data_IF_307345285856
#
_entry.id   IF_307345285856
#
_cell.length_a   1.000
_cell.length_b   1.000
_cell.length_c   1.000
_cell.angle_alpha   90.00
_cell.angle_beta   90.00
_cell.angle_gamma   90.00
#
_symmetry.space_group_name_H-M   'P 1'
#
loop_
_entity.id
_entity.type
_entity.pdbx_description
1 polymer ?
#
# COMPACT_ATOMS: atom_id res chain seq x y z
N UNK A 1 -20.15 7.25 -1.00
CA UNK A 1 -20.37 8.52 -1.00
C UNK A 1 -18.91 8.79 -1.74
N UNK A 2 -17.83 8.95 -1.15
CA UNK A 2 -16.29 9.44 -1.96
C UNK A 2 -16.22 8.58 -3.42
N UNK A 3 -16.13 7.38 -3.46
CA UNK A 3 -16.16 6.63 -4.37
C UNK A 3 -17.02 6.70 -5.79
N UNK A 4 -18.36 6.67 -5.12
CA UNK A 4 -19.26 7.50 -6.38
C UNK A 4 -18.79 8.65 -7.13
N UNK A 5 -18.49 9.78 -6.18
CA UNK A 5 -18.50 10.72 -6.38
C UNK A 5 -17.30 10.66 -7.41
N UNK A 6 -16.10 10.10 -7.34
CA UNK A 6 -14.47 10.16 -7.86
C UNK A 6 -15.18 9.69 -9.15
N UNK A 7 -16.16 8.49 -9.30
CA UNK A 7 -16.33 7.63 -10.92
C UNK A 7 -16.75 8.80 -11.63
N UNK A 8 -17.98 9.77 -10.81
CA UNK A 8 -18.69 10.36 -11.72
C UNK A 8 -18.13 11.65 -12.25
N UNK A 9 -16.75 11.87 -11.77
CA UNK A 9 -16.05 13.16 -11.95
C UNK A 9 -14.62 12.36 -13.28
N UNK A 10 -14.92 11.87 -13.00
CA UNK A 10 -13.19 10.82 -13.64
C UNK A 10 -12.37 11.25 -12.48
N UNK A 11 -12.19 11.15 -11.68
CA UNK A 11 -11.41 11.61 -10.79
C UNK A 11 -10.69 10.16 -9.91
N UNK A 12 -9.26 10.55 -10.18
CA UNK A 12 -8.67 8.63 -9.34
C UNK A 12 -9.00 9.40 -7.59
N UNK A 13 -9.28 7.79 -7.16
CA UNK A 13 -9.39 7.83 -5.65
C UNK A 13 -8.09 7.06 -5.61
N UNK A 14 -7.35 7.27 -4.81
CA UNK A 14 -5.82 7.40 -3.85
C UNK A 14 -6.07 6.84 -2.63
N UNK A 15 -6.08 5.72 -2.06
CA UNK A 15 -5.95 5.12 -0.81
C UNK A 15 -4.71 5.27 -0.22
N UNK A 16 -4.13 5.70 0.74
CA UNK A 16 -3.02 6.10 1.45
C UNK A 16 -3.37 4.75 2.66
N UNK A 17 -2.60 3.83 2.70
CA UNK A 17 -2.62 2.64 3.47
C UNK A 17 -1.72 2.79 4.39
N UNK A 18 -0.51 3.55 4.06
CA UNK A 18 0.43 3.55 5.18
C UNK A 18 0.20 3.28 6.90
N UNK A 19 -0.32 4.02 7.41
CA UNK A 19 -0.84 3.19 8.47
C UNK A 19 -2.25 2.51 8.65
N UNK A 20 -2.91 2.64 7.82
CA UNK A 20 -4.10 1.39 7.90
C UNK A 20 -3.78 0.32 7.35
N UNK A 21 -2.99 0.32 7.22
CA UNK A 21 -2.74 -1.33 6.47
C UNK A 21 -2.70 -2.12 8.05
N UNK A 22 -2.47 -1.07 9.49
CA UNK A 22 -2.57 -1.94 10.76
C UNK A 22 -3.92 -2.56 10.88
N UNK A 23 -5.07 -2.33 10.06
CA UNK A 23 -6.90 -2.77 10.07
C UNK A 23 -6.61 -4.58 10.37
N UNK A 24 -5.46 -5.00 9.09
CA UNK A 24 -5.33 -6.42 9.00
C UNK A 24 -4.99 -6.53 7.69
N UNK A 25 -4.10 -8.19 7.53
CA UNK A 25 -3.29 -8.04 6.48
C UNK A 25 -3.75 -7.54 4.77
N UNK A 26 -4.75 -7.42 4.47
CA UNK A 26 -5.57 -6.31 3.50
C UNK A 26 -5.39 -4.92 3.67
N UNK A 27 -5.73 -4.85 4.80
CA UNK A 27 -5.76 -3.24 5.35
C UNK A 27 -6.83 -2.55 5.16
N UNK A 28 -7.68 -1.69 5.21
CA UNK A 28 -8.40 -0.94 6.01
C UNK A 28 -9.15 -1.11 4.47
N UNK A 29 -8.88 -1.35 3.54
CA UNK A 29 -9.58 -1.13 2.10
C UNK A 29 -10.39 -2.91 1.96
N UNK A 30 -9.15 -3.68 2.29
CA UNK A 30 -10.48 -5.32 2.53
C UNK A 30 -11.29 -5.26 3.12
N UNK A 31 -11.13 -4.56 4.63
CA UNK A 31 -11.92 -4.88 5.79
C UNK A 31 -12.81 -4.04 5.45
N UNK A 32 -13.12 -2.95 4.76
CA UNK A 32 -14.53 -2.51 4.67
C UNK A 32 -15.10 -2.23 2.89
N UNK A 33 -14.21 -3.31 2.24
CA UNK A 33 -14.72 -3.38 0.26
C UNK A 33 -14.78 -2.44 0.01
N UNK A 34 -13.13 -1.28 0.10
CA UNK A 34 -13.33 0.10 -0.83
C UNK A 34 -12.65 -0.45 -1.82
N UNK A 35 -12.79 0.41 -3.23
CA UNK A 35 -12.29 0.25 -4.10
C UNK A 35 -11.53 1.27 -4.99
N UNK A 36 -10.22 1.61 -4.43
CA UNK A 36 -9.36 2.66 -4.96
C UNK A 36 -9.10 2.24 -6.12
N UNK A 37 -8.61 3.55 -6.90
CA UNK A 37 -7.87 3.27 -8.67
C UNK A 37 -6.75 3.23 -8.07
N UNK A 38 -6.39 3.71 -6.83
CA UNK A 38 -4.52 3.33 -6.50
C UNK A 38 -4.51 3.35 -5.09
N UNK A 39 -3.52 2.35 -5.01
CA UNK A 39 -3.05 2.30 -2.95
C UNK A 39 -1.72 2.30 -3.12
N UNK A 40 -1.55 3.29 -1.98
CA UNK A 40 -0.25 3.32 -1.51
C UNK A 40 0.07 2.42 -0.05
N UNK A 41 1.40 2.25 -0.25
CA UNK A 41 1.61 1.95 1.24
C UNK A 41 3.13 1.53 1.73
N UNK A 42 3.59 1.78 3.19
CA UNK A 42 5.13 2.28 3.31
C UNK A 42 5.41 1.67 4.46
N UNK A 43 6.27 2.44 5.77
CA UNK A 43 6.58 2.29 6.84
C UNK A 43 7.16 0.44 7.18
N UNK A 44 5.53 0.07 7.59
CA UNK A 44 5.51 -1.46 8.06
C UNK A 44 6.36 -2.15 7.07
N UNK A 45 5.77 -2.27 5.91
CA UNK A 45 6.19 -3.22 5.30
C UNK A 45 7.60 -3.80 4.27
N UNK A 46 8.44 -3.34 5.05
CA UNK A 46 9.94 -3.26 4.79
C UNK A 46 11.01 -3.83 5.60
N UNK A 47 10.74 -3.98 6.94
CA UNK A 47 10.76 -4.54 8.08
C UNK A 47 12.52 -3.46 8.59
N UNK A 48 12.11 -2.08 8.09
CA UNK A 48 13.19 -1.09 8.89
C UNK A 48 13.84 -0.63 7.39
N UNK A 49 13.84 -1.08 6.41
CA UNK A 49 13.94 -1.06 5.07
C UNK A 49 13.93 0.35 4.80
N UNK A 50 14.10 1.57 4.27
CA UNK A 50 13.10 2.46 3.46
C UNK A 50 12.32 2.38 2.14
N UNK A 51 11.20 2.30 2.15
CA UNK A 51 10.35 1.60 1.30
C UNK A 51 8.79 2.18 1.12
N UNK A 52 8.52 2.26 -0.29
CA UNK A 52 7.63 2.35 -0.59
C UNK A 52 6.93 1.81 -1.61
N UNK A 53 4.97 1.49 -1.72
CA UNK A 53 4.72 1.08 -2.94
C UNK A 53 3.56 1.58 -3.32
N UNK A 54 3.19 1.55 -4.50
CA UNK A 54 1.73 1.86 -4.77
C UNK A 54 1.16 1.01 -6.09
N UNK A 55 0.06 0.60 -5.78
CA UNK A 55 -0.66 -0.55 -6.97
C UNK A 55 -1.59 0.36 -7.46
N UNK A 56 -1.69 0.19 -8.72
CA UNK A 56 -2.70 0.76 -9.68
C UNK A 56 -3.84 -0.45 -9.93
N UNK A 57 -5.08 0.03 -10.34
CA UNK A 57 -6.29 -0.76 -11.39
C UNK A 57 -5.49 -0.88 -12.52
N UNK A 58 -6.03 -2.31 -13.31
CA UNK A 58 -5.44 -2.74 -14.91
C UNK A 58 -6.16 -0.99 -15.61
N UNK A 59 -7.12 -0.37 -15.12
CA UNK A 59 -7.59 0.46 -16.37
C UNK A 59 -6.36 1.62 -16.07
N UNK A 60 -6.19 2.21 -14.81
CA UNK A 60 -5.36 3.36 -14.76
C UNK A 60 -3.85 2.89 -15.07
N UNK A 61 -3.43 1.52 -15.43
CA UNK A 61 -2.09 1.20 -15.50
C UNK A 61 -2.50 1.23 -17.67
N UNK A 62 -3.48 0.73 -17.99
CA UNK A 62 -3.46 1.10 -19.16
C UNK A 62 -3.43 2.57 -19.93
N UNK A 63 -4.34 3.74 -18.75
CA UNK A 63 -4.41 4.90 -19.08
C UNK A 63 -2.81 5.57 -18.99
N UNK A 64 -1.89 4.97 -18.26
CA UNK A 64 -0.74 5.03 -17.99
C UNK A 64 0.12 4.61 -19.41
N UNK A 65 0.53 3.97 -19.20
CA UNK A 65 0.98 3.41 -20.53
C UNK A 65 0.82 4.03 -21.97
N UNK A 66 -0.54 4.24 -22.29
CA UNK A 66 -0.51 5.35 -23.55
C UNK A 66 -0.29 6.90 -23.27
N UNK A 67 0.51 7.15 -22.50
CA UNK A 67 1.31 8.33 -22.50
C UNK A 67 2.26 7.99 -21.63
N UNK A 68 2.83 7.27 -21.43
CA UNK A 68 4.41 6.80 -21.15
C UNK A 68 4.73 5.39 -21.85
N UNK A 69 6.11 5.93 -22.74
CA UNK A 69 6.82 4.95 -23.85
C UNK A 69 6.90 3.94 -23.05
N UNK A 70 6.50 3.20 -24.02
CA UNK A 70 6.94 1.88 -23.10
C UNK A 70 8.79 1.52 -23.43
N UNK A 71 8.68 1.12 -22.26
CA UNK A 71 10.98 1.09 -22.38
C UNK A 71 11.32 -0.19 -22.72
N UNK A 72 12.46 -0.40 -23.49
CA UNK A 72 13.13 -1.83 -23.61
C UNK A 72 13.85 -2.06 -22.23
N UNK A 73 13.42 -2.99 -21.46
CA UNK A 73 14.54 -3.19 -20.29
C UNK A 73 15.63 -3.39 -20.56
N UNK A 74 16.10 -4.09 -21.72
CA UNK A 74 17.66 -4.42 -22.06
C UNK A 74 18.07 -2.86 -22.66
N UNK A 75 17.56 -1.60 -22.82
CA UNK A 75 18.05 -0.52 -23.21
C UNK A 75 18.18 0.29 -22.17
N UNK A 76 19.16 0.80 -21.79
CA UNK A 76 19.92 1.66 -20.80
C UNK A 76 18.74 3.32 -20.94
N UNK A 77 18.10 2.84 -19.66
CA UNK A 77 17.04 4.18 -19.66
C UNK A 77 17.49 5.40 -19.12
N UNK A 78 17.18 6.32 -19.92
CA UNK A 78 17.64 7.84 -19.61
C UNK A 78 16.03 9.12 -19.36
N UNK A 79 14.97 8.23 -19.21
CA UNK A 79 13.99 8.75 -18.87
C UNK A 79 13.30 8.43 -18.45
N UNK A 80 13.01 8.61 -17.12
CA UNK A 80 12.42 8.73 -15.73
C UNK A 80 11.24 9.11 -15.45
N UNK A 81 10.61 9.80 -16.61
CA UNK A 81 9.65 10.85 -16.12
C UNK A 81 9.81 11.67 -14.61
N UNK A 82 10.69 11.91 -14.60
CA UNK A 82 11.04 12.54 -13.12
C UNK A 82 10.63 11.59 -11.86
N UNK A 83 10.15 10.27 -12.17
CA UNK A 83 9.80 9.57 -10.38
C UNK A 83 11.26 8.26 -11.12
N UNK A 84 10.73 7.87 -9.42
CA UNK A 84 12.08 6.63 -9.44
C UNK A 84 13.27 7.22 -8.30
N UNK A 85 14.08 6.17 -8.27
CA UNK A 85 15.53 6.28 -7.62
C UNK A 85 16.66 5.14 -8.06
N UNK A 86 17.92 5.53 -7.24
CA UNK A 86 18.76 4.38 -7.33
C UNK A 86 18.40 3.57 -6.90
N UNK A 87 18.20 3.83 -5.32
CA UNK A 87 17.68 2.18 -4.63
C UNK A 87 16.57 1.79 -4.49
N UNK A 88 15.08 2.75 -5.50
CA UNK A 88 14.21 2.23 -5.43
C UNK A 88 14.11 0.75 -6.39
N UNK A 89 13.43 -0.32 -5.51
CA UNK A 89 13.13 -1.71 -5.69
C UNK A 89 15.02 -2.19 -6.03
N UNK A 90 15.26 -2.40 -4.99
CA UNK A 90 16.82 -3.11 -5.21
C UNK A 90 16.48 -3.92 -4.80
N UNK A 91 17.48 -5.33 -4.56
CA UNK A 91 17.26 -6.39 -4.40
C UNK A 91 17.12 -6.90 -2.52
N UNK A 92 17.58 -6.27 -1.60
CA UNK A 92 17.76 -6.08 -0.32
C UNK A 92 16.36 -5.52 0.10
N UNK A 93 15.87 -4.49 -0.31
CA UNK A 93 14.23 -3.76 -0.50
C UNK A 93 13.56 -4.99 -0.83
N UNK A 94 13.45 -6.11 -2.05
CA UNK A 94 12.47 -6.70 -2.36
C UNK A 94 12.44 -7.87 -1.41
N UNK A 95 13.95 -8.47 -0.90
CA UNK A 95 14.04 -9.59 -0.47
C UNK A 95 13.09 -9.05 0.88
N UNK A 96 13.50 -7.76 1.89
CA UNK A 96 12.75 -7.40 3.31
C UNK A 96 11.33 -7.76 2.98
N UNK A 97 10.60 -6.94 2.04
CA UNK A 97 9.60 -6.77 1.69
C UNK A 97 8.55 -8.37 1.60
N UNK A 98 9.21 -9.40 1.01
CA UNK A 98 9.05 -10.36 0.76
C UNK A 98 8.55 -11.15 2.18
N UNK A 99 9.76 -10.95 3.41
CA UNK A 99 9.62 -11.67 4.23
C UNK A 99 9.02 -10.93 5.13
N UNK A 100 8.83 -9.70 5.03
CA UNK A 100 7.92 -8.99 6.03
C UNK A 100 6.49 -9.49 5.74
N UNK A 101 5.98 -9.92 4.22
CA UNK A 101 4.81 -9.54 3.74
C UNK A 101 4.06 -11.19 3.78
N UNK A 102 4.80 -12.12 3.68
CA UNK A 102 4.70 -13.45 3.79
C UNK A 102 4.82 -14.10 5.04
N UNK A 103 5.82 -13.52 5.75
CA UNK A 103 5.86 -14.32 7.01
C UNK A 103 5.63 -13.27 8.46
N UNK A 104 5.21 -11.89 8.20
CA UNK A 104 5.26 -11.15 9.50
C UNK A 104 3.62 -10.85 9.34
N UNK A 105 3.41 -9.81 8.44
CA UNK A 105 2.06 -9.39 7.85
C UNK A 105 0.91 -10.09 7.95
N UNK A 106 1.07 -11.75 8.26
CA UNK A 106 -0.06 -12.78 8.28
C UNK A 106 -1.08 -12.57 8.87
N UNK A 107 -2.35 -12.96 8.42
CA UNK A 107 -3.55 -13.35 9.38
C UNK A 107 -3.43 -13.21 10.24
N UNK A 108 -2.55 -14.48 10.83
CA UNK A 108 -2.79 -14.89 12.10
C UNK A 108 -1.91 -14.04 13.45
N UNK A 109 -0.97 -13.40 12.48
CA UNK A 109 -0.32 -12.26 13.21
C UNK A 109 -1.35 -11.18 13.53
N UNK A 110 -2.08 -10.51 12.51
CA UNK A 110 -2.93 -9.73 12.78
C UNK A 110 -4.15 -9.80 14.00
N UNK A 111 -4.64 -11.02 13.90
CA UNK A 111 -5.52 -11.55 14.96
C UNK A 111 -4.82 -11.54 16.12
N UNK A 112 -4.03 -11.49 16.21
CA UNK A 112 -2.94 -11.00 17.97
C UNK A 112 -3.28 -9.98 17.69
N UNK A 113 -2.51 -9.22 17.04
CA UNK A 113 -2.26 -7.48 17.01
C UNK A 113 -3.70 -7.24 17.24
N UNK A 114 -4.49 -7.43 16.82
CA UNK A 114 -5.59 -6.55 16.74
C UNK A 114 -6.39 -6.73 18.06
N UNK A 115 -6.36 -8.55 18.63
CA UNK A 115 -7.02 -8.61 20.24
C UNK A 115 -6.42 -7.75 21.22
N UNK A 116 -4.76 -7.34 20.95
CA UNK A 116 -3.89 -6.77 22.21
C UNK A 116 -4.36 -5.34 21.90
N UNK A 117 -4.38 -5.30 20.70
CA UNK A 117 -4.67 -3.70 20.83
C UNK A 117 -6.48 -3.09 21.36
N UNK A 118 -6.95 -4.10 20.88
CA UNK A 118 -8.44 -3.97 21.55
C UNK A 118 -8.74 -3.66 22.60
N UNK A 119 -8.05 -5.16 23.40
CA UNK A 119 -7.56 -5.09 24.94
C UNK A 119 -7.36 -3.91 25.58
N UNK A 120 -5.69 -3.27 24.94
CA UNK A 120 -5.35 -1.71 25.59
C UNK A 120 -6.39 -0.95 25.01
N UNK A 121 -7.22 -0.38 24.19
CA UNK A 121 -8.01 0.19 24.27
C UNK A 121 -9.06 0.64 25.11
N UNK A 122 -9.99 -1.01 25.41
CA UNK A 122 -10.77 -0.71 26.77
C UNK A 122 -10.04 -0.79 27.57
N UNK A 123 -9.10 -1.40 27.93
CA UNK A 123 -8.79 -0.35 29.58
C UNK A 123 -8.49 0.76 29.41
N UNK A 124 -7.96 1.22 28.37
CA UNK A 124 -8.09 2.96 28.56
C UNK A 124 -9.58 3.76 28.77
N UNK A 125 -10.14 3.20 28.03
CA UNK A 125 -11.03 4.04 28.36
C UNK A 125 -11.99 3.83 29.10
N UNK A 126 -11.74 2.86 30.30
CA UNK A 126 -12.18 2.36 31.63
C UNK A 126 -11.97 3.50 32.39
N UNK A 127 -9.92 4.12 32.31
CA UNK A 127 -9.22 4.59 33.36
C UNK A 127 -9.93 6.22 32.91
N UNK A 128 -10.18 6.52 31.52
CA UNK A 128 -10.56 7.67 31.30
C UNK A 128 -12.14 8.40 31.64
N UNK A 129 -12.87 7.78 31.34
CA UNK A 129 -14.19 7.38 31.75
C UNK A 129 -14.36 7.63 33.12
#
# INVERSE_FOLDING_TARGET
ALREMTRRTGTVLIIDETHTISSGSGGYTALHGLEPDMLVAGKAIAGGIPAGIFGVTQEIAERLWKIVPMVNPRVRQSAHLGIGGTLAGNALTIATMRAVLEEVLTPANFELMIANATRLAEAARKIIA
#
